data_IF_226975567433
#
_entry.id   IF_226975567433
#
_cell.length_a   1.000
_cell.length_b   1.000
_cell.length_c   1.000
_cell.angle_alpha   90.00
_cell.angle_beta   90.00
_cell.angle_gamma   90.00
#
_symmetry.space_group_name_H-M   'P 1'
#
loop_
_entity.id
_entity.type
_entity.pdbx_description
1 polymer ?
#
# COMPACT_ATOMS: atom_id res chain seq x y z
N UNK A 1 2.78 -13.34 -17.45
CA UNK A 1 2.52 -13.59 -15.86
C UNK A 1 2.42 -12.25 -15.34
N UNK A 2 1.54 -11.86 -14.41
CA UNK A 2 1.69 -10.45 -14.11
C UNK A 2 2.25 -10.30 -12.30
N UNK A 3 2.88 -9.56 -12.18
CA UNK A 3 3.70 -9.34 -10.96
C UNK A 3 3.10 -9.90 -9.65
N UNK A 4 1.46 -9.81 -9.73
CA UNK A 4 0.49 -10.60 -8.80
C UNK A 4 1.05 -11.97 -8.95
N UNK A 5 0.83 -12.51 -10.06
CA UNK A 5 1.26 -13.85 -10.07
C UNK A 5 2.42 -14.41 -9.60
N UNK A 6 3.65 -14.09 -10.07
CA UNK A 6 5.10 -13.85 -9.75
C UNK A 6 5.14 -13.26 -7.94
N UNK A 7 4.05 -12.83 -7.31
CA UNK A 7 4.12 -12.90 -5.42
C UNK A 7 3.46 -13.73 -5.65
N UNK A 8 2.87 -14.64 -5.98
CA UNK A 8 2.16 -15.60 -4.90
C UNK A 8 1.01 -15.02 -4.85
N UNK A 9 0.10 -14.40 -5.40
CA UNK A 9 -1.22 -13.66 -5.23
C UNK A 9 -1.45 -13.50 -4.35
N UNK A 10 -3.04 -13.41 -4.06
CA UNK A 10 -3.32 -12.72 -2.67
C UNK A 10 -3.54 -13.57 -1.13
N UNK A 11 -2.82 -14.87 -1.48
CA UNK A 11 -2.47 -15.85 0.07
C UNK A 11 -1.33 -14.84 0.07
N UNK A 12 -0.48 -14.61 -0.38
CA UNK A 12 0.97 -14.19 -0.28
C UNK A 12 1.11 -12.37 -0.17
N UNK A 13 0.10 -11.80 -0.56
CA UNK A 13 0.04 -10.33 -0.11
C UNK A 13 -0.74 -10.24 1.20
N UNK A 14 -1.68 -10.94 1.35
CA UNK A 14 -2.37 -11.10 2.67
C UNK A 14 -1.42 -11.55 3.40
N UNK A 15 -0.26 -12.60 3.48
CA UNK A 15 0.57 -12.77 4.51
C UNK A 15 1.67 -11.11 4.39
N UNK A 16 2.05 -10.67 3.48
CA UNK A 16 3.01 -9.78 3.84
C UNK A 16 2.09 -8.35 4.48
N UNK A 17 0.76 -8.77 4.31
CA UNK A 17 0.11 -7.39 4.71
C UNK A 17 -0.02 -7.60 6.40
N UNK A 18 -0.24 -8.69 6.59
CA UNK A 18 -0.31 -9.57 8.45
C UNK A 18 1.08 -9.28 9.17
N UNK A 19 2.21 -9.20 7.82
CA UNK A 19 3.69 -9.00 8.57
C UNK A 19 3.90 -7.65 8.92
N UNK A 20 3.52 -6.84 7.69
CA UNK A 20 3.72 -5.41 7.96
C UNK A 20 2.91 -4.77 8.95
N UNK A 21 1.13 -4.72 9.11
CA UNK A 21 1.02 -4.20 10.32
C UNK A 21 1.04 -4.96 11.70
N UNK A 22 1.51 -6.28 11.74
CA UNK A 22 1.86 -6.57 13.10
C UNK A 22 3.62 -5.57 13.69
N UNK A 23 4.37 -5.18 12.74
CA UNK A 23 5.42 -3.99 12.56
C UNK A 23 4.56 -2.98 13.02
N UNK A 24 4.03 -2.41 12.18
CA UNK A 24 3.50 -0.96 12.20
C UNK A 24 2.53 -0.78 13.68
N UNK A 25 2.64 -1.77 13.82
CA UNK A 25 1.14 -1.67 14.87
C UNK A 25 1.68 -1.58 16.52
N UNK A 26 2.97 -1.78 16.19
CA UNK A 26 3.85 -1.76 17.43
C UNK A 26 5.11 -0.88 17.45
N UNK A 27 4.89 -0.12 16.43
CA UNK A 27 5.89 0.91 16.00
C UNK A 27 5.32 2.40 16.88
N UNK A 28 6.39 2.79 18.07
CA UNK A 28 6.26 3.80 18.36
C UNK A 28 5.55 5.28 17.55
N UNK A 29 6.58 5.34 16.42
CA UNK A 29 6.17 6.51 15.60
C UNK A 29 5.25 6.10 15.01
N UNK A 30 4.67 4.84 14.21
CA UNK A 30 3.61 5.04 13.61
C UNK A 30 2.07 4.57 14.07
N UNK A 31 1.99 3.64 15.10
CA UNK A 31 0.88 3.33 15.81
C UNK A 31 0.30 4.82 15.86
N UNK A 32 0.47 6.01 16.31
CA UNK A 32 -0.63 6.93 16.86
C UNK A 32 -1.33 7.39 15.14
N UNK A 33 -0.36 7.24 13.66
CA UNK A 33 -1.28 7.24 12.62
C UNK A 33 -2.09 6.05 12.26
N UNK A 34 -1.85 5.05 12.90
CA UNK A 34 -3.33 3.99 12.83
C UNK A 34 -4.12 3.81 14.19
N UNK A 35 -4.02 4.66 14.58
CA UNK A 35 -5.31 4.94 15.87
C UNK A 35 -6.57 4.15 15.52
N UNK A 36 -6.91 4.43 14.93
CA UNK A 36 -8.31 4.24 14.17
C UNK A 36 -8.39 2.52 13.83
N UNK A 37 -7.12 1.73 13.29
CA UNK A 37 -7.09 0.51 13.02
C UNK A 37 -8.17 -0.56 13.42
N UNK A 38 -8.47 -1.02 12.41
CA UNK A 38 -9.61 -2.40 12.41
C UNK A 38 -9.06 -3.46 11.60
N UNK A 39 -9.03 -5.27 12.48
CA UNK A 39 -8.84 -5.71 11.50
C UNK A 39 -9.17 -5.95 10.13
N UNK A 40 -10.14 -5.39 9.38
CA UNK A 40 -10.37 -5.28 8.16
C UNK A 40 -9.58 -4.73 7.41
N UNK A 41 -9.20 -3.68 7.90
CA UNK A 41 -7.70 -2.81 7.24
C UNK A 41 -6.74 -3.65 6.12
N UNK A 42 -6.40 -4.83 6.83
CA UNK A 42 -5.01 -5.71 6.27
C UNK A 42 -5.92 -5.97 5.16
N UNK A 43 -6.88 -6.75 5.79
CA UNK A 43 -7.42 -7.44 4.47
C UNK A 43 -7.89 -6.56 3.05
N UNK A 44 -8.29 -4.77 3.24
CA UNK A 44 -8.37 -4.34 2.36
C UNK A 44 -7.14 -3.78 1.55
N UNK A 45 -6.00 -3.82 2.15
CA UNK A 45 -4.47 -3.54 1.81
C UNK A 45 -4.15 -4.67 1.13
N UNK A 46 -4.53 -6.03 1.15
CA UNK A 46 -4.10 -7.15 0.58
C UNK A 46 -4.81 -7.18 -0.69
N UNK A 47 -6.05 -6.69 -1.14
CA UNK A 47 -7.40 -6.28 -2.18
C UNK A 47 -6.34 -5.78 -3.38
N UNK A 48 -6.13 -4.15 -2.24
CA UNK A 48 -5.56 -3.19 -2.94
C UNK A 48 -4.01 -3.77 -3.67
N UNK A 49 -3.18 -4.07 -2.90
CA UNK A 49 -2.36 -4.68 -3.57
C UNK A 49 -2.22 -5.26 -4.88
N UNK A 50 -3.09 -6.24 -4.58
CA UNK A 50 -3.89 -7.26 -5.55
C UNK A 50 -4.47 -6.58 -6.95
N UNK A 51 -4.76 -5.99 -6.52
CA UNK A 51 -5.47 -5.13 -8.02
C UNK A 51 -4.06 -4.20 -8.65
N UNK A 52 -3.37 -3.66 -7.24
CA UNK A 52 -2.13 -2.85 -7.93
C UNK A 52 -0.94 -3.60 -8.90
N UNK A 53 -0.59 -4.81 -8.37
CA UNK A 53 0.03 -6.05 -9.12
C UNK A 53 -0.62 -6.73 -10.75
N UNK A 54 -1.67 -6.44 -10.66
CA UNK A 54 -1.99 -7.28 -12.38
C UNK A 54 -2.97 -8.02 -12.10
N UNK A 55 -3.29 -8.16 -10.39
CA UNK A 55 -4.44 -9.15 -10.27
C UNK A 55 -5.91 -8.54 -10.49
N UNK A 56 -6.90 -9.22 -9.81
CA UNK A 56 -8.36 -8.87 -9.84
C UNK A 56 -8.74 -7.13 -9.54
N UNK A 57 -9.82 -6.48 -10.23
CA UNK A 57 -10.18 -5.39 -9.41
C UNK A 57 -10.87 -5.13 -8.48
N UNK A 58 -10.57 -6.26 -7.62
CA UNK A 58 -12.06 -6.48 -6.32
C UNK A 58 -11.82 -4.99 -5.55
N UNK A 59 -10.63 -4.23 -5.03
CA UNK A 59 -10.60 -2.88 -4.82
C UNK A 59 -11.28 -1.94 -5.32
N UNK A 60 -11.57 -1.70 -6.65
CA UNK A 60 -12.06 -1.04 -7.54
C UNK A 60 -13.73 -1.44 -7.09
N UNK A 61 -13.55 -2.37 -7.41
CA UNK A 61 -15.15 -3.05 -7.92
C UNK A 61 -16.06 -3.08 -6.00
N UNK A 62 -15.41 -3.02 -5.51
CA UNK A 62 -16.45 -2.79 -4.12
C UNK A 62 -15.92 -2.34 -2.87
N UNK A 63 -14.02 -1.11 -2.90
CA UNK A 63 -14.01 0.06 -2.10
C UNK A 63 -13.73 1.17 -2.58
N UNK A 64 -14.26 1.28 -3.89
CA UNK A 64 -13.80 2.43 -4.58
C UNK A 64 -12.92 3.08 -5.49
N UNK A 65 -11.87 2.13 -5.68
CA UNK A 65 -10.60 2.45 -5.86
C UNK A 65 -10.03 3.46 -5.68
N UNK A 66 -9.16 3.98 -6.41
CA UNK A 66 -7.68 4.89 -6.50
C UNK A 66 -8.85 6.47 -5.42
N UNK A 67 -10.13 6.67 -5.65
CA UNK A 67 -11.13 8.31 -4.89
C UNK A 67 -10.49 7.17 -3.27
N UNK A 68 -11.02 6.11 -3.31
CA UNK A 68 -11.38 5.53 -1.74
C UNK A 68 -9.73 5.73 -1.35
N UNK A 69 -9.12 5.53 -2.05
CA UNK A 69 -7.77 4.57 -1.25
C UNK A 69 -7.30 6.35 -0.67
N UNK A 70 -7.06 7.09 -1.75
CA UNK A 70 -6.50 8.49 -1.96
C UNK A 70 -7.21 9.57 0.00
N UNK A 71 -8.84 9.23 -0.32
CA UNK A 71 -9.47 9.85 1.15
C UNK A 71 -9.27 9.22 2.01
N UNK A 72 -8.64 8.20 2.02
CA UNK A 72 -8.17 7.40 3.72
C UNK A 72 -7.41 7.70 4.65
N UNK A 73 -6.31 8.69 3.62
CA UNK A 73 -5.46 9.17 3.92
C UNK A 73 -5.57 11.13 3.90
N UNK A 74 -6.31 11.16 4.09
CA UNK A 74 -6.43 12.98 4.10
C UNK A 74 -6.66 13.05 5.52
N UNK A 75 -5.97 14.26 6.28
CA UNK A 75 -5.70 15.03 7.52
C UNK A 75 -4.91 13.69 8.80
N UNK A 76 -4.19 12.77 8.05
CA UNK A 76 -3.32 12.26 8.82
C UNK A 76 -2.31 12.36 9.07
N UNK A 77 -1.62 14.00 8.48
CA UNK A 77 -0.47 14.82 8.89
C UNK A 77 0.82 13.95 8.40
N UNK A 78 0.80 13.00 7.75
CA UNK A 78 2.12 12.14 7.34
C UNK A 78 3.53 12.80 7.19
N UNK A 79 4.22 13.05 7.58
CA UNK A 79 5.53 13.76 8.00
C UNK A 79 6.41 12.74 7.41
N UNK A 80 7.77 13.19 6.46
CA UNK A 80 8.73 12.68 6.25
C UNK A 80 9.26 11.43 6.88
N UNK A 81 9.41 11.69 8.00
CA UNK A 81 9.77 10.59 8.78
C UNK A 81 8.92 9.45 9.21
N UNK A 82 7.29 9.32 9.43
CA UNK A 82 6.61 8.16 9.37
C UNK A 82 6.82 7.74 7.83
N UNK A 83 6.60 8.42 6.45
CA UNK A 83 6.64 7.50 5.18
C UNK A 83 8.20 6.72 5.66
N UNK A 84 9.18 7.32 5.57
CA UNK A 84 10.77 6.57 5.90
C UNK A 84 10.57 6.04 7.01
N UNK A 85 9.96 5.65 7.71
CA UNK A 85 9.58 4.44 8.76
C UNK A 85 8.79 3.34 8.81
N UNK A 86 7.76 3.91 7.70
CA UNK A 86 7.02 2.86 6.82
C UNK A 86 7.99 2.22 5.49
N UNK A 87 8.68 2.76 5.12
CA UNK A 87 9.10 1.87 4.43
C UNK A 87 10.21 1.15 4.69
N UNK A 88 10.68 1.28 5.73
CA UNK A 88 11.41 0.44 6.44
C UNK A 88 11.06 -0.95 7.01
N UNK A 89 10.09 -0.56 7.46
CA UNK A 89 8.75 -1.56 8.34
C UNK A 89 8.43 -2.49 7.19
N UNK A 90 7.94 -1.98 6.22
CA UNK A 90 7.85 -2.70 4.50
C UNK A 90 8.57 -3.64 4.44
N UNK A 91 9.60 -2.92 3.84
CA UNK A 91 11.35 -3.68 3.54
C UNK A 91 11.43 -5.26 4.01
N UNK A 92 11.16 -5.13 5.18
CA UNK A 92 11.85 -5.90 6.77
C UNK A 92 10.18 -6.90 6.18
N UNK A 93 9.10 -6.63 6.24
CA UNK A 93 8.19 -7.39 5.89
C UNK A 93 8.12 -8.25 4.43
N UNK A 94 8.53 -7.77 3.49
CA UNK A 94 9.05 -8.09 2.31
C UNK A 94 9.92 -8.99 2.27
N UNK A 95 10.73 -8.84 2.79
CA UNK A 95 12.48 -9.59 3.28
C UNK A 95 11.86 -10.94 3.96
N UNK A 96 11.04 -11.08 4.93
CA UNK A 96 10.35 -12.25 5.81
C UNK A 96 9.51 -12.82 4.59
N UNK A 97 8.51 -12.45 3.89
CA UNK A 97 7.65 -12.86 3.13
C UNK A 97 7.74 -13.49 2.02
N UNK A 98 8.72 -13.12 1.27
CA UNK A 98 9.14 -13.20 0.11
C UNK A 98 10.52 -13.51 -0.55
N UNK A 99 11.24 -14.21 1.26
CA UNK A 99 12.70 -14.36 1.30
C UNK A 99 13.44 -15.46 0.35
N UNK A 100 12.22 -15.72 -0.86
CA UNK A 100 12.10 -17.06 -2.14
C UNK A 100 12.68 -16.29 -3.09
N UNK A 101 12.21 -14.81 -3.15
CA UNK A 101 12.10 -14.14 -4.28
C UNK A 101 12.73 -12.40 -4.29
N UNK A 102 14.16 -12.16 -4.24
CA UNK A 102 14.58 -11.44 -3.67
C UNK A 102 14.53 -10.38 -4.69
N UNK A 103 14.68 -11.09 -6.38
CA UNK A 103 14.18 -10.47 -7.56
C UNK A 103 13.04 -9.49 -7.18
N UNK A 104 11.88 -9.70 -7.17
CA UNK A 104 10.70 -8.71 -7.02
C UNK A 104 11.12 -7.35 -5.98
N UNK A 105 12.28 -7.66 -4.61
CA UNK A 105 12.62 -6.60 -3.86
C UNK A 105 12.35 -5.07 -4.53
N UNK A 106 13.10 -4.97 -5.45
CA UNK A 106 13.27 -3.66 -5.81
C UNK A 106 12.52 -2.87 -6.79
N UNK A 107 11.71 -3.68 -7.28
CA UNK A 107 10.16 -3.15 -7.90
C UNK A 107 8.93 -3.31 -7.02
N UNK A 108 8.61 -3.69 -5.82
CA UNK A 108 8.01 -3.64 -4.83
C UNK A 108 8.36 -2.59 -3.60
N UNK A 109 9.50 -2.33 -3.42
CA UNK A 109 9.83 -1.12 -3.09
C UNK A 109 9.53 0.13 -4.17
N UNK A 110 9.68 -0.31 -5.47
CA UNK A 110 9.85 1.46 -6.33
C UNK A 110 7.85 1.70 -6.25
N UNK A 111 7.17 0.76 -6.10
CA UNK A 111 6.24 0.94 -6.08
C UNK A 111 5.70 1.46 -4.85
N UNK A 112 6.17 1.15 -3.49
CA UNK A 112 5.69 1.83 -2.51
C UNK A 112 6.58 3.16 -2.00
N UNK A 113 7.42 3.63 -2.37
CA UNK A 113 8.34 4.53 -2.51
C UNK A 113 7.01 6.02 -3.47
N UNK A 114 6.78 5.23 -4.48
CA UNK A 114 6.21 6.15 -5.05
C UNK A 114 4.93 6.33 -4.39
N UNK A 115 4.18 5.35 -4.04
CA UNK A 115 2.71 5.39 -3.60
C UNK A 115 2.65 5.96 -1.95
N UNK A 116 3.37 6.07 -1.48
CA UNK A 116 3.73 6.62 -0.34
C UNK A 116 4.15 8.42 -0.24
N UNK A 117 4.64 8.29 -1.28
CA UNK A 117 4.93 10.56 -1.63
C UNK A 117 3.54 10.80 -1.76
N UNK A 118 2.84 9.93 -2.62
CA UNK A 118 1.57 10.69 -3.46
C UNK A 118 0.41 10.63 -1.81
N UNK A 119 0.77 9.74 -0.50
CA UNK A 119 -0.21 9.80 0.17
C UNK A 119 0.36 10.29 1.90
N UNK A 120 1.78 10.97 1.48
CA UNK A 120 2.31 11.73 2.35
C UNK A 120 1.78 13.58 2.04
N UNK A 121 1.72 13.42 0.30
CA UNK A 121 1.42 14.67 -0.12
C UNK A 121 0.04 15.22 0.20
N UNK A 122 -0.89 13.90 -0.15
CA UNK A 122 -2.91 13.89 0.16
C UNK A 122 -2.76 14.33 1.54
N UNK A 123 -2.39 13.19 2.65
CA UNK A 123 -2.21 13.69 4.38
C UNK A 123 -2.23 15.16 4.37
N UNK A 124 -2.28 15.78 4.25
CA UNK A 124 -1.72 17.83 4.62
C UNK A 124 -3.27 17.92 4.20
N UNK A 125 -3.83 17.79 3.47
CA UNK A 125 -5.14 18.50 3.06
C UNK A 125 -6.21 18.00 4.28
N UNK A 126 -7.32 18.60 4.83
CA UNK A 126 -8.19 18.15 5.60
C UNK A 126 -9.33 17.52 5.22
N UNK A 127 -9.58 16.26 6.27
CA UNK A 127 -11.15 15.25 6.10
C UNK A 127 -11.50 15.92 5.61
N UNK A 128 -12.36 15.44 4.19
CA UNK A 128 -13.72 16.09 3.15
C UNK A 128 -13.34 17.02 2.43
N UNK A 129 -11.92 16.77 1.88
CA UNK A 129 -11.48 17.68 1.08
C UNK A 129 -11.64 17.14 -0.35
N UNK A 130 -12.50 17.69 -1.32
CA UNK A 130 -12.43 17.33 -2.82
C UNK A 130 -11.14 16.98 -3.65
N UNK A 131 -11.26 15.69 -4.11
CA UNK A 131 -9.86 15.48 -4.69
C UNK A 131 -10.01 15.55 -5.96
N UNK A 132 -11.35 15.62 -6.68
CA UNK A 132 -11.37 15.86 -7.68
C UNK A 132 -11.71 14.30 -8.67
N UNK A 133 -11.32 14.14 -9.84
CA UNK A 133 -10.77 13.09 -10.24
C UNK A 133 -9.29 12.27 -10.04
N UNK A 134 -8.91 11.51 -9.45
CA UNK A 134 -7.55 11.26 -9.72
C UNK A 134 -7.23 10.19 -10.99
N UNK A 135 -7.90 10.13 -11.30
CA UNK A 135 -7.82 8.95 -12.34
C UNK A 135 -8.20 7.41 -12.20
N UNK A 136 -7.29 6.55 -13.29
CA UNK A 136 -7.87 5.33 -12.66
C UNK A 136 -6.64 4.71 -11.42
N UNK A 137 -7.34 3.66 -10.89
CA UNK A 137 -6.42 3.18 -10.23
C UNK A 137 -5.49 2.45 -10.86
N UNK A 138 -3.96 2.92 -10.04
CA UNK A 138 -2.54 2.54 -10.97
C UNK A 138 -2.56 0.96 -11.64
N UNK A 139 -1.95 0.76 -11.93
CA UNK A 139 -1.13 -0.71 -12.48
C UNK A 139 0.13 -0.63 -12.20
N UNK A 140 0.84 -1.58 -11.65
CA UNK A 140 2.47 -2.03 -11.31
C UNK A 140 3.18 -2.71 -11.70
N UNK A 141 3.79 -3.10 -12.56
CA UNK A 141 4.19 -4.54 -13.27
C UNK A 141 5.61 -4.49 -12.83
N UNK A 142 6.46 -5.74 -13.80
CA UNK A 142 7.75 -5.91 -12.85
C UNK A 142 8.69 -4.37 -13.33
N UNK A 143 8.78 -3.91 -14.36
CA UNK A 143 9.26 -2.87 -15.01
C UNK A 143 8.80 -1.21 -14.18
N UNK A 144 7.80 -1.56 -13.44
CA UNK A 144 7.08 0.04 -12.93
C UNK A 144 5.75 0.10 -13.35
N UNK A 145 5.72 1.60 -13.18
CA UNK A 145 4.41 2.57 -13.32
C UNK A 145 3.45 1.67 -14.59
N UNK A 146 1.95 0.94 -14.95
CA UNK A 146 1.74 0.49 -16.47
C UNK A 146 0.82 1.56 -16.60
N UNK A 147 -0.33 2.17 -15.62
CA UNK A 147 -1.20 2.98 -16.08
C UNK A 147 -1.40 3.68 -14.57
N UNK A 148 -1.77 5.02 -15.01
CA UNK A 148 -1.80 6.11 -13.87
C UNK A 148 -3.03 7.12 -14.22
#
# INVERSE_FOLDING_TARGET
MTLYDDLGGAPALRRLSDAFYERVLADELLAPVFASFTPTHVERVAVWLGEIFGGPADFTATLGGHQALLKVHLGLGIREEHRQRWLELMQAAIEEVLADRPELHKTLMAYFDWGTAIAKDVSQDPPGTDLGDPGPTPRWGHDGLIEH
#
